data_IF_633786856589
#
_entry.id   IF_633786856589
#
_cell.length_a   1.000
_cell.length_b   1.000
_cell.length_c   1.000
_cell.angle_alpha   90.00
_cell.angle_beta   90.00
_cell.angle_gamma   90.00
#
_symmetry.space_group_name_H-M   'P 1'
#
loop_
_entity.id
_entity.type
_entity.pdbx_description
1 polymer ?
#
# COMPACT_ATOMS: atom_id res chain seq x y z
N UNK A 1 -61.13 -4.43 10.83
CA UNK A 1 -59.95 -4.89 11.59
C UNK A 1 -58.80 -4.18 10.68
N UNK A 2 -57.95 -3.52 11.82
CA UNK A 2 -56.40 -2.39 11.26
C UNK A 2 -54.85 -3.39 11.32
N UNK A 3 -54.83 -3.44 10.58
CA UNK A 3 -53.59 -4.54 10.05
C UNK A 3 -52.47 -3.06 10.20
N UNK A 4 -51.15 -3.44 11.13
CA UNK A 4 -50.29 -2.23 11.23
C UNK A 4 -49.35 -3.25 10.69
N UNK A 5 -47.97 -2.69 9.92
CA UNK A 5 -47.27 -3.32 9.15
C UNK A 5 -45.62 -2.05 9.56
N UNK A 6 -45.65 -2.78 10.99
CA UNK A 6 -44.38 -1.69 11.25
C UNK A 6 -43.47 -3.05 12.39
N UNK A 7 -42.66 -3.96 11.45
CA UNK A 7 -41.41 -4.61 11.91
C UNK A 7 -40.71 -5.15 10.67
N UNK A 8 -39.75 -4.04 9.50
CA UNK A 8 -38.90 -4.39 8.94
C UNK A 8 -38.14 -3.16 8.54
N UNK A 9 -37.69 -2.35 8.95
CA UNK A 9 -36.82 -0.93 9.18
C UNK A 9 -35.79 -0.72 9.89
N UNK A 10 -35.02 -1.97 10.50
CA UNK A 10 -33.76 -2.00 11.50
C UNK A 10 -33.00 -2.62 10.69
N UNK A 11 -32.58 -3.86 10.12
CA UNK A 11 -32.00 -4.77 9.54
C UNK A 11 -30.89 -4.01 8.40
N UNK A 12 -31.19 -2.54 7.41
CA UNK A 12 -30.62 -2.10 6.84
C UNK A 12 -30.15 -0.74 7.36
N UNK A 13 -29.68 -0.35 8.81
CA UNK A 13 -28.95 0.24 9.71
C UNK A 13 -28.01 0.35 9.55
N UNK A 14 -28.36 -0.98 9.87
CA UNK A 14 -26.82 -1.96 10.99
C UNK A 14 -25.57 -2.21 9.60
N UNK A 15 -25.84 -2.32 8.51
CA UNK A 15 -25.12 -2.45 6.97
C UNK A 15 -24.10 -1.48 6.77
N UNK A 16 -24.91 0.01 7.21
CA UNK A 16 -23.92 1.39 6.96
C UNK A 16 -23.01 1.40 7.93
N UNK A 17 -22.92 1.31 8.78
CA UNK A 17 -22.22 1.36 9.94
C UNK A 17 -20.84 0.62 9.72
N UNK A 18 -20.62 -0.83 9.16
CA UNK A 18 -19.87 -1.44 9.02
C UNK A 18 -18.36 -0.48 8.27
N UNK A 19 -19.32 -0.27 7.03
CA UNK A 19 -18.19 0.43 5.59
C UNK A 19 -17.81 1.91 6.46
N UNK A 20 -17.91 2.43 7.49
CA UNK A 20 -17.30 3.51 8.04
C UNK A 20 -16.39 2.99 9.12
N UNK A 21 -16.59 1.83 9.88
CA UNK A 21 -15.14 1.79 10.43
C UNK A 21 -14.11 0.61 9.78
N UNK A 22 -14.66 0.21 8.75
CA UNK A 22 -13.49 -0.22 7.92
C UNK A 22 -12.65 0.57 7.50
N UNK A 23 -12.95 1.41 6.77
CA UNK A 23 -11.97 2.56 6.24
C UNK A 23 -11.08 3.42 7.31
N UNK A 24 -11.69 3.44 8.77
CA UNK A 24 -10.41 4.14 9.06
C UNK A 24 -9.51 2.96 10.14
N UNK A 25 -9.86 2.10 10.21
CA UNK A 25 -9.01 0.45 10.74
C UNK A 25 -8.30 0.95 9.66
N UNK A 26 -8.58 0.59 8.32
CA UNK A 26 -7.62 0.76 7.35
C UNK A 26 -6.29 1.78 7.26
N UNK A 27 -7.06 2.98 7.64
CA UNK A 27 -6.52 4.04 7.41
C UNK A 27 -5.30 4.32 8.44
N UNK A 28 -5.66 3.43 9.65
CA UNK A 28 -4.93 3.15 10.81
C UNK A 28 -3.95 2.64 10.58
N UNK A 29 -4.18 1.23 10.11
CA UNK A 29 -3.20 0.31 9.62
C UNK A 29 -2.67 0.81 8.76
N UNK A 30 -2.19 1.11 7.50
CA UNK A 30 -1.79 2.27 6.53
C UNK A 30 -0.61 3.10 7.50
N UNK A 31 -1.10 4.21 8.03
CA UNK A 31 -0.26 5.10 9.26
C UNK A 31 0.54 4.02 9.59
N UNK A 32 0.56 2.75 10.72
CA UNK A 32 1.27 2.18 10.95
C UNK A 32 2.12 1.53 9.82
N UNK A 33 2.20 1.16 9.23
CA UNK A 33 2.57 0.92 7.75
C UNK A 33 3.75 1.93 6.92
N UNK A 34 3.38 3.18 7.43
CA UNK A 34 4.40 4.15 6.48
C UNK A 34 5.40 4.37 7.59
N UNK A 35 4.97 4.62 8.84
CA UNK A 35 5.70 5.33 9.90
C UNK A 35 7.44 4.46 9.57
N UNK A 36 7.25 3.35 9.50
CA UNK A 36 8.41 2.89 9.93
C UNK A 36 9.67 2.99 8.33
N UNK A 37 8.51 2.86 7.49
CA UNK A 37 9.24 3.34 6.11
C UNK A 37 9.85 4.44 5.68
N UNK A 38 8.80 5.64 6.15
CA UNK A 38 9.46 6.81 6.25
C UNK A 38 11.08 7.27 7.27
N UNK A 39 10.62 6.66 8.54
CA UNK A 39 11.65 6.91 9.27
C UNK A 39 12.79 6.37 8.46
N UNK A 40 12.55 4.90 8.17
CA UNK A 40 14.22 4.26 6.99
C UNK A 40 14.62 5.21 5.94
N UNK A 41 13.66 6.14 5.02
CA UNK A 41 13.70 6.75 4.01
C UNK A 41 14.46 8.27 4.76
N UNK A 42 14.14 8.71 5.48
CA UNK A 42 14.62 10.00 6.59
C UNK A 42 16.07 9.75 6.44
N UNK A 43 16.69 8.37 7.21
CA UNK A 43 18.48 8.43 6.87
C UNK A 43 18.99 8.78 5.03
N UNK A 44 18.72 8.93 3.92
CA UNK A 44 18.70 9.38 3.28
C UNK A 44 18.45 11.00 2.46
N UNK A 45 17.75 11.45 3.60
CA UNK A 45 17.66 13.49 3.56
C UNK A 45 17.57 13.74 4.58
N UNK A 46 18.57 14.91 4.32
CA UNK A 46 18.23 15.97 5.36
C UNK A 46 17.09 17.56 5.63
N UNK A 47 16.24 16.69 4.38
CA UNK A 47 14.85 18.27 4.17
C UNK A 47 13.50 17.46 4.77
N UNK A 48 12.68 18.42 4.89
CA UNK A 48 11.41 17.50 4.85
C UNK A 48 10.79 17.06 3.93
N UNK A 49 10.75 15.24 4.41
CA UNK A 49 9.93 14.60 3.62
C UNK A 49 8.55 14.98 3.34
N UNK A 50 8.13 14.89 2.51
CA UNK A 50 6.15 15.29 2.35
C UNK A 50 5.95 13.84 1.48
N UNK A 51 4.74 13.66 1.95
CA UNK A 51 4.02 12.20 2.05
C UNK A 51 3.02 12.69 0.59
N UNK A 52 2.98 12.18 -0.45
CA UNK A 52 1.50 12.41 -1.69
C UNK A 52 0.15 11.92 -0.78
N UNK A 53 -1.11 12.49 -1.71
CA UNK A 53 -2.20 12.45 -0.93
C UNK A 53 -2.81 11.67 -1.48
N UNK A 54 -2.40 10.18 -2.61
CA UNK A 54 -2.48 9.40 -3.33
C UNK A 54 -2.04 8.39 -3.67
N UNK A 55 -2.51 7.32 -3.67
CA UNK A 55 -1.72 5.80 -3.48
C UNK A 55 -1.58 5.21 -4.75
N UNK A 56 -0.46 5.09 -5.66
CA UNK A 56 -0.20 4.35 -6.87
C UNK A 56 -1.06 3.11 -6.77
N UNK A 57 -1.95 2.53 -7.12
CA UNK A 57 -2.31 1.28 -7.56
C UNK A 57 -1.58 0.32 -8.06
N UNK A 58 -1.27 -0.73 -7.08
CA UNK A 58 -0.23 -1.99 -8.15
C UNK A 58 -1.25 -3.14 -7.51
N UNK A 59 -1.20 -3.33 -9.39
CA UNK A 59 -1.75 -4.79 -9.90
C UNK A 59 -0.98 -5.47 -9.35
N UNK A 60 -1.24 -6.54 -9.03
CA UNK A 60 -0.96 -8.07 -9.31
C UNK A 60 -1.25 -8.96 -10.64
N UNK A 61 -0.09 -9.65 -11.30
CA UNK A 61 -0.38 -10.18 -12.28
C UNK A 61 0.20 -11.63 -12.27
N UNK A 62 0.33 -12.44 -13.29
CA UNK A 62 0.73 -14.17 -13.19
C UNK A 62 1.18 -13.48 -14.69
N UNK A 63 2.31 -13.88 -14.54
CA UNK A 63 3.43 -13.86 -15.96
C UNK A 63 2.94 -15.07 -16.68
N UNK A 64 2.67 -14.19 -18.08
CA UNK A 64 3.06 -15.71 -19.08
C UNK A 64 4.08 -16.34 -18.72
N UNK A 65 4.34 -17.39 -19.50
CA UNK A 65 5.33 -18.28 -20.04
C UNK A 65 6.37 -17.74 -20.77
N UNK A 66 6.45 -17.08 -21.19
CA UNK A 66 7.55 -16.19 -22.63
C UNK A 66 8.29 -15.25 -21.54
N UNK A 67 7.17 -14.44 -20.32
CA UNK A 67 8.17 -13.65 -19.66
C UNK A 67 8.63 -14.64 -18.34
N UNK A 68 8.32 -15.49 -17.74
CA UNK A 68 9.39 -16.23 -17.21
C UNK A 68 10.31 -16.46 -17.68
N UNK A 69 10.83 -17.15 -19.11
CA UNK A 69 11.43 -17.95 -19.71
C UNK A 69 12.50 -16.24 -20.28
N UNK A 70 11.92 -15.27 -19.94
CA UNK A 70 12.67 -13.97 -20.45
C UNK A 70 12.67 -13.73 -21.93
N UNK A 71 11.94 -14.05 -22.56
CA UNK A 71 11.69 -13.97 -24.31
C UNK A 71 10.79 -12.50 -24.41
N UNK A 72 10.24 -12.26 -23.56
CA UNK A 72 9.99 -10.68 -23.63
C UNK A 72 9.85 -10.21 -21.98
N UNK A 73 10.30 -8.66 -22.13
CA UNK A 73 10.34 -8.00 -20.75
C UNK A 73 8.94 -8.15 -20.45
N UNK A 74 9.27 -7.49 -18.83
CA UNK A 74 8.26 -7.52 -17.92
C UNK A 74 7.32 -5.91 -18.09
N UNK A 75 6.12 -5.75 -18.10
CA UNK A 75 5.18 -4.79 -17.94
C UNK A 75 6.34 -3.37 -17.35
N UNK A 76 6.23 -1.86 -17.54
CA UNK A 76 7.23 -1.12 -17.16
C UNK A 76 6.61 -1.48 -15.38
N UNK A 77 7.22 -0.68 -14.28
CA UNK A 77 7.09 -0.77 -13.40
C UNK A 77 6.05 0.15 -12.75
N UNK A 78 5.56 0.03 -11.50
CA UNK A 78 4.70 1.52 -10.93
C UNK A 78 3.53 1.40 -11.04
N UNK A 79 3.24 -0.02 -11.93
CA UNK A 79 1.35 -0.03 -12.02
C UNK A 79 1.26 -1.58 -11.90
N UNK A 80 2.61 -2.23 -12.08
CA UNK A 80 1.86 -3.83 -12.34
C UNK A 80 3.18 -4.45 -11.94
N UNK A 81 2.99 -5.75 -10.49
CA UNK A 81 3.94 -6.35 -10.15
C UNK A 81 3.66 -8.12 -10.80
N UNK A 82 4.55 -8.87 -11.03
CA UNK A 82 4.11 -10.10 -11.34
C UNK A 82 3.96 -10.66 -9.58
N UNK A 83 3.91 -11.55 -10.12
CA UNK A 83 3.42 -12.42 -8.29
C UNK A 83 4.39 -13.43 -8.37
N UNK A 84 5.41 -13.65 -9.16
CA UNK A 84 6.42 -14.41 -8.61
C UNK A 84 7.35 -14.18 -7.66
N UNK A 85 7.44 -12.21 -8.11
CA UNK A 85 8.74 -11.30 -7.90
C UNK A 85 8.04 -11.18 -6.38
N UNK A 86 6.63 -10.93 -6.51
CA UNK A 86 6.09 -10.74 -4.97
C UNK A 86 6.77 -12.07 -3.91
N UNK A 87 6.25 -13.00 -4.61
CA UNK A 87 6.43 -14.35 -3.67
C UNK A 87 8.22 -14.66 -3.02
N UNK A 88 8.97 -14.29 -4.01
CA UNK A 88 10.26 -14.46 -3.60
C UNK A 88 11.00 -13.26 -2.99
N UNK A 89 10.14 -12.31 -2.79
CA UNK A 89 10.50 -11.59 -1.58
C UNK A 89 10.19 -11.97 -0.59
N UNK A 90 9.18 -13.04 -0.23
CA UNK A 90 8.88 -13.76 0.90
C UNK A 90 8.94 -15.07 0.72
N UNK A 91 10.63 -15.18 1.03
CA UNK A 91 11.08 -16.61 1.02
C UNK A 91 10.63 -17.50 1.26
N UNK A 92 9.52 -17.74 2.63
CA UNK A 92 8.24 -18.67 3.48
C UNK A 92 7.46 -18.68 2.60
N UNK A 93 6.70 -18.21 1.71
CA UNK A 93 5.36 -18.22 0.94
C UNK A 93 4.90 -19.44 0.82
N UNK A 94 3.15 -19.03 1.33
CA UNK A 94 2.24 -20.08 1.38
C UNK A 94 1.32 -20.05 -0.26
N UNK A 95 0.63 -21.33 -0.49
CA UNK A 95 -0.56 -21.04 -1.30
C UNK A 95 -1.51 -20.00 -0.80
N UNK A 96 -1.28 -20.46 0.42
CA UNK A 96 -2.64 -19.32 0.34
C UNK A 96 -2.48 -17.50 0.70
N UNK A 97 -0.69 -17.59 0.45
CA UNK A 97 -0.37 -15.84 0.20
C UNK A 97 -0.47 -15.64 -1.62
N UNK A 98 -0.51 -16.85 -2.13
CA UNK A 98 -0.29 -16.48 -3.28
C UNK A 98 -1.84 -16.26 -4.20
N UNK A 99 -2.82 -16.53 -3.35
CA UNK A 99 -4.40 -16.70 -3.29
C UNK A 99 -4.67 -15.35 -3.04
N UNK A 100 -3.90 -14.95 -1.69
CA UNK A 100 -4.10 -13.50 -1.08
C UNK A 100 -3.91 -12.02 -1.68
N UNK A 101 -2.53 -12.42 -2.70
CA UNK A 101 -2.22 -11.21 -3.08
C UNK A 101 -3.07 -11.09 -4.59
N UNK A 102 -3.48 -12.46 -5.31
CA UNK A 102 -4.35 -11.97 -6.60
C UNK A 102 -6.01 -12.09 -6.44
N UNK A 103 -6.29 -12.29 -4.63
CA UNK A 103 -8.00 -11.74 -4.68
C UNK A 103 -7.76 -9.47 -4.61
N UNK A 104 -6.39 -9.27 -4.52
CA UNK A 104 -6.60 -7.58 -3.78
C UNK A 104 -5.87 -6.99 -5.63
N UNK A 105 -6.09 -7.67 -6.08
CA UNK A 105 -6.03 -6.96 -7.62
C UNK A 105 -7.27 -5.52 -7.56
N UNK A 106 -8.32 -6.32 -6.99
CA UNK A 106 -9.68 -5.11 -6.97
C UNK A 106 -9.69 -4.39 -5.99
N UNK A 107 -8.89 -5.04 -5.08
CA UNK A 107 -8.42 -3.28 -3.80
C UNK A 107 -8.23 -2.25 -3.98
N UNK A 108 -8.88 -1.13 -4.02
CA UNK A 108 -8.68 0.59 -4.27
C UNK A 108 -9.05 1.36 -3.56
N UNK A 109 -7.70 1.49 -2.20
CA UNK A 109 -8.15 2.44 -1.36
C UNK A 109 -6.59 3.70 -2.21
N UNK A 110 -7.50 4.44 -2.32
CA UNK A 110 -7.10 6.21 -2.98
C UNK A 110 -6.42 6.69 -2.70
N UNK A 111 -6.13 7.15 -1.21
CA UNK A 111 -5.91 8.37 -0.34
C UNK A 111 -5.01 7.87 0.43
N UNK A 112 -4.29 8.85 0.99
CA UNK A 112 -3.41 8.28 2.70
C UNK A 112 -4.47 9.43 2.94
N UNK A 113 -5.07 9.28 4.41
CA UNK A 113 -5.14 10.10 5.61
C UNK A 113 -3.86 10.17 7.05
N UNK A 114 -3.32 10.70 6.67
CA UNK A 114 -2.10 10.67 7.46
C UNK A 114 -2.99 11.19 9.10
N UNK A 115 -2.78 10.08 10.14
CA UNK A 115 -2.97 9.96 11.37
C UNK A 115 -1.98 11.20 12.22
N UNK A 116 -2.14 12.33 12.37
CA UNK A 116 -1.18 12.76 13.47
C UNK A 116 -0.61 12.51 14.85
N UNK A 117 -1.90 11.80 15.45
CA UNK A 117 -1.32 11.07 16.41
C UNK A 117 0.23 9.85 16.51
N UNK A 118 0.09 9.30 15.18
CA UNK A 118 0.96 8.16 14.34
C UNK A 118 1.99 8.82 14.07
N UNK A 119 1.65 9.69 13.14
CA UNK A 119 3.06 10.29 11.74
C UNK A 119 2.84 11.84 12.72
N UNK A 120 3.48 12.55 13.26
CA UNK A 120 3.17 13.54 13.91
C UNK A 120 4.08 14.73 12.97
N UNK A 121 5.09 14.37 12.42
CA UNK A 121 5.94 15.14 11.84
C UNK A 121 5.70 14.70 10.61
N UNK A 122 4.70 14.13 9.61
CA UNK A 122 4.82 14.14 8.44
C UNK A 122 3.96 15.05 7.46
N UNK A 123 4.62 15.17 6.78
CA UNK A 123 3.54 16.77 6.23
C UNK A 123 2.68 15.93 4.46
N UNK A 124 1.23 16.10 4.61
CA UNK A 124 0.68 15.32 2.85
C UNK A 124 1.01 16.98 2.05
N UNK A 125 0.91 16.31 0.75
CA UNK A 125 0.90 17.28 -0.16
C UNK A 125 0.14 17.18 -0.87
N UNK A 126 -0.52 17.33 -1.77
CA UNK A 126 -1.71 16.91 -2.87
C UNK A 126 -0.82 16.91 -4.46
N UNK A 127 -0.64 15.31 -4.58
CA UNK A 127 -0.54 15.02 -5.82
C UNK A 127 -0.46 15.83 -7.03
N UNK A 128 -1.14 16.74 -7.60
CA UNK A 128 -1.31 18.01 -8.23
C UNK A 128 -0.90 19.08 -7.75
N UNK A 129 -0.37 18.82 -6.78
CA UNK A 129 0.36 20.37 -6.45
C UNK A 129 2.04 20.39 -6.11
N UNK A 130 2.40 18.81 -6.32
CA UNK A 130 3.77 18.81 -6.14
C UNK A 130 4.69 19.49 -7.35
N UNK A 131 5.17 20.54 -6.92
CA UNK A 131 6.51 20.72 -7.31
C UNK A 131 7.53 19.81 -7.64
N UNK A 132 8.13 19.37 -8.50
CA UNK A 132 9.15 18.43 -8.97
C UNK A 132 10.64 19.13 -8.46
N UNK A 133 10.47 20.07 -7.43
CA UNK A 133 11.49 20.73 -6.74
C UNK A 133 11.34 20.19 -5.22
N UNK A 134 10.21 19.25 -4.81
CA UNK A 134 10.45 19.22 -3.22
C UNK A 134 10.50 17.44 -3.30
N UNK A 135 11.31 17.59 -1.80
CA UNK A 135 11.46 15.74 -1.78
C UNK A 135 10.39 15.65 -1.10
N UNK A 136 9.95 14.29 -2.01
CA UNK A 136 8.61 13.60 -1.65
C UNK A 136 8.60 12.16 -1.68
N UNK A 137 7.94 11.17 -1.09
CA UNK A 137 7.30 9.93 -1.11
C UNK A 137 6.30 9.68 -1.61
N UNK A 138 6.06 8.49 -2.59
CA UNK A 138 4.85 8.23 -3.24
C UNK A 138 4.78 6.94 -2.86
N UNK A 139 3.76 6.61 -2.35
CA UNK A 139 3.77 5.48 -1.86
C UNK A 139 2.60 4.61 -2.49
N UNK A 140 2.72 3.00 -3.16
CA UNK A 140 1.51 2.38 -3.61
C UNK A 140 0.80 1.65 -2.38
N UNK A 141 -0.24 1.44 -3.25
CA UNK A 141 -1.84 0.51 -2.63
C UNK A 141 -0.45 -0.78 -1.51
N UNK A 142 -0.50 -1.22 -0.30
CA UNK A 142 -0.26 -2.45 0.46
C UNK A 142 -0.92 -3.41 0.26
N UNK A 143 0.01 -4.48 -0.58
CA UNK A 143 -0.35 -5.75 -0.84
C UNK A 143 0.14 -6.71 0.04
N UNK A 144 -1.43 -7.30 0.73
CA UNK A 144 -1.38 -8.21 2.21
C UNK A 144 -1.05 -9.43 2.03
N UNK A 145 0.64 -10.56 2.34
CA UNK A 145 0.43 -11.88 1.93
C UNK A 145 -0.49 -12.80 3.06
N UNK A 146 -0.34 -11.89 4.03
CA UNK A 146 -1.44 -12.08 5.48
C UNK A 146 -1.67 -11.41 6.36
N UNK A 147 -2.54 -11.54 7.54
CA UNK A 147 -2.08 -10.44 8.55
C UNK A 147 -0.89 -10.49 9.26
N UNK A 148 -0.15 -11.16 9.23
CA UNK A 148 1.61 -10.83 9.37
C UNK A 148 2.91 -10.35 8.32
N UNK A 149 2.13 -9.60 7.11
CA UNK A 149 3.12 -9.41 6.20
C UNK A 149 2.48 -8.97 5.18
N UNK A 150 2.80 -7.56 4.85
CA UNK A 150 2.51 -6.51 4.02
C UNK A 150 3.53 -6.26 3.57
N UNK A 151 3.87 -6.06 1.56
CA UNK A 151 4.29 -5.28 0.62
C UNK A 151 3.78 -4.08 0.24
N UNK A 152 4.54 -3.38 -0.13
CA UNK A 152 4.44 -1.78 -0.14
C UNK A 152 5.64 -1.07 -1.13
N UNK A 153 5.77 -0.54 -2.47
CA UNK A 153 6.33 0.31 -2.89
C UNK A 153 6.53 1.79 -2.63
N UNK A 154 7.72 1.69 -2.55
CA UNK A 154 7.96 3.30 -2.24
C UNK A 154 8.39 3.87 -3.24
N UNK A 155 8.04 5.18 -3.81
CA UNK A 155 8.91 5.86 -4.90
C UNK A 155 9.53 7.38 -3.88
N UNK A 156 10.28 7.70 -4.38
CA UNK A 156 11.79 8.77 -3.46
C UNK A 156 11.71 9.51 -4.28
N UNK A 157 11.25 10.80 -4.77
CA UNK A 157 11.59 11.92 -5.71
C UNK A 157 12.42 13.56 -5.16
N UNK A 158 13.49 13.66 -5.50
CA UNK A 158 14.68 14.35 -4.75
C UNK A 158 14.76 15.23 -6.30
N UNK A 159 15.67 16.27 -6.16
CA UNK A 159 15.85 17.07 -7.01
C UNK A 159 16.95 16.24 -8.31
N UNK A 160 16.05 15.85 -9.23
CA UNK A 160 16.76 15.44 -10.17
C UNK A 160 17.47 13.89 -10.21
N UNK A 161 16.47 13.45 -9.06
CA UNK A 161 16.93 11.80 -8.49
C UNK A 161 15.26 11.04 -7.54
N UNK A 162 15.76 10.25 -8.57
CA UNK A 162 14.22 9.12 -8.45
C UNK A 162 14.75 8.13 -7.86
N UNK A 163 14.41 6.86 -7.04
CA UNK A 163 14.64 5.76 -6.59
C UNK A 163 13.06 4.99 -6.29
N UNK A 164 12.78 3.82 -6.60
CA UNK A 164 12.01 2.87 -5.73
C UNK A 164 12.77 2.24 -4.58
N UNK A 165 11.93 1.73 -3.72
CA UNK A 165 11.99 0.88 -3.07
C UNK A 165 10.66 -0.17 -2.85
N UNK A 166 10.93 -1.61 -3.05
CA UNK A 166 9.97 -2.49 -2.49
C UNK A 166 9.90 -2.89 -1.23
N UNK A 167 9.11 -2.62 -0.15
CA UNK A 167 9.54 -3.17 1.33
C UNK A 167 8.67 -4.28 1.83
N UNK A 168 8.67 -5.60 2.15
CA UNK A 168 8.47 -6.01 2.91
C UNK A 168 8.37 -6.06 4.45
N UNK A 169 7.18 -5.78 5.55
CA UNK A 169 6.99 -5.64 6.48
C UNK A 169 6.44 -6.85 7.33
N UNK A 170 7.12 -7.19 8.39
CA UNK A 170 6.12 -8.16 9.18
C UNK A 170 5.42 -7.30 10.61
N UNK A 171 4.03 -8.16 10.55
CA UNK A 171 2.83 -7.44 11.47
C UNK A 171 3.89 -7.68 13.17
N UNK A 172 4.39 -7.28 14.02
CA UNK A 172 4.48 -7.61 15.58
C UNK A 172 3.47 -7.46 16.50
N UNK A 173 2.39 -7.63 15.90
CA UNK A 173 1.10 -7.49 16.77
C UNK A 173 0.69 -5.99 16.76
N UNK A 174 1.33 -4.45 17.47
CA UNK A 174 0.88 -3.45 17.07
C UNK A 174 1.62 -2.44 16.35
N UNK A 175 3.11 -3.14 15.92
CA UNK A 175 3.61 -2.32 14.95
C UNK A 175 4.07 -3.00 13.97
N UNK A 176 4.29 -2.33 12.56
CA UNK A 176 4.94 -3.01 11.49
C UNK A 176 6.37 -2.65 11.18
N UNK A 177 7.62 -3.86 11.29
CA UNK A 177 8.58 -4.08 11.09
C UNK A 177 9.26 -4.54 9.47
N UNK A 178 9.96 -3.52 9.18
CA UNK A 178 10.69 -3.33 7.83
C UNK A 178 11.58 -5.16 8.21
N UNK A 179 11.44 -5.59 7.42
CA UNK A 179 12.04 -7.36 6.93
C UNK A 179 13.06 -7.72 6.32
N UNK A 180 12.64 -7.14 5.05
CA UNK A 180 13.40 -7.14 4.00
C UNK A 180 13.12 -5.54 2.81
N UNK A 181 13.83 -5.60 1.93
CA UNK A 181 14.07 -4.46 1.04
C UNK A 181 14.90 -4.71 -0.15
N UNK A 182 14.14 -4.01 -1.41
CA UNK A 182 14.98 -3.84 -2.60
C UNK A 182 14.46 -2.84 -3.12
N UNK A 183 15.56 -2.69 -3.93
CA UNK A 183 15.51 -1.19 -4.98
C UNK A 183 14.54 -1.74 -6.30
N UNK A 184 13.79 -0.63 -6.46
CA UNK A 184 13.32 -0.77 -7.74
C UNK A 184 13.45 0.09 -8.28
N UNK A 185 13.02 -0.01 -10.05
CA UNK A 185 12.74 1.00 -10.80
C UNK A 185 11.44 1.65 -11.05
N UNK A 186 11.53 3.18 -11.03
CA UNK A 186 10.44 3.78 -10.83
C UNK A 186 10.69 4.96 -12.35
N UNK A 187 9.56 5.01 -12.95
CA UNK A 187 8.96 6.23 -14.25
C UNK A 187 8.45 7.32 -13.39
#
# INVERSE_FOLDING_TARGET
MKSKPYKIIYFFTILLSYCKNSNIEENVKLNQIISPIVDNERRFSTSLVYITDSLKQLKVYVPTKDEIEQRIPPPPPGKTTNIIHLLEFKKNYTKKDSLELLKQAEYYLKTIKLDSKINKNLKVISSKLIDNRETHLSFSTPLYFSDDFVYIEVGFYDHGFSRGTGYLLKNEGNSWKIVDQRPLWIS
#
